data_IF_531071835819
#
_entry.id   IF_531071835819
#
_cell.length_a   1.000
_cell.length_b   1.000
_cell.length_c   1.000
_cell.angle_alpha   90.00
_cell.angle_beta   90.00
_cell.angle_gamma   90.00
#
_symmetry.space_group_name_H-M   'P 1'
#
loop_
_entity.id
_entity.type
_entity.pdbx_description
1 polymer ?
#
# COMPACT_ATOMS: atom_id res chain seq x y z
N UNK A 1 -62.91 -40.52 -44.71
CA UNK A 1 -63.03 -39.57 -43.97
C UNK A 1 -62.16 -38.19 -44.04
N UNK A 2 -62.15 -37.31 -43.71
CA UNK A 2 -61.49 -36.58 -43.29
C UNK A 2 -60.48 -35.71 -41.79
N UNK A 3 -59.60 -36.08 -41.98
CA UNK A 3 -58.88 -35.36 -40.15
C UNK A 3 -57.48 -34.77 -40.88
N UNK A 4 -57.89 -33.43 -41.10
CA UNK A 4 -56.07 -32.57 -40.84
C UNK A 4 -55.53 -32.63 -39.17
N UNK A 5 -54.40 -32.73 -39.45
CA UNK A 5 -53.62 -32.23 -37.70
C UNK A 5 -52.28 -31.70 -38.32
N UNK A 6 -52.09 -30.62 -38.80
CA UNK A 6 -51.26 -29.36 -37.20
C UNK A 6 -50.39 -29.82 -36.64
N UNK A 7 -49.46 -29.06 -36.84
CA UNK A 7 -47.93 -28.66 -36.18
C UNK A 7 -48.03 -28.69 -34.46
N UNK A 8 -46.77 -28.75 -34.30
CA UNK A 8 -46.06 -28.54 -32.80
C UNK A 8 -44.52 -28.08 -33.28
N UNK A 9 -44.19 -26.88 -33.43
CA UNK A 9 -43.08 -26.35 -33.20
C UNK A 9 -42.78 -26.00 -31.82
N UNK A 10 -41.47 -26.43 -31.45
CA UNK A 10 -41.30 -26.51 -30.04
C UNK A 10 -40.12 -25.49 -30.41
N UNK A 11 -40.19 -24.48 -29.49
CA UNK A 11 -39.35 -23.41 -29.68
C UNK A 11 -38.72 -24.24 -28.44
N UNK A 12 -37.35 -23.93 -28.46
CA UNK A 12 -36.19 -24.38 -27.73
C UNK A 12 -35.71 -22.66 -26.94
N UNK A 13 -36.05 -22.45 -25.71
CA UNK A 13 -35.88 -21.06 -24.54
C UNK A 13 -34.10 -21.35 -24.92
N UNK A 14 -33.53 -20.83 -25.79
CA UNK A 14 -31.86 -20.39 -25.19
C UNK A 14 -32.22 -20.13 -23.58
N UNK A 15 -32.07 -20.24 -22.74
CA UNK A 15 -31.77 -19.49 -21.78
C UNK A 15 -30.22 -18.79 -21.85
N UNK A 16 -30.17 -17.68 -22.29
CA UNK A 16 -29.22 -16.92 -22.07
C UNK A 16 -28.56 -16.44 -20.63
N UNK A 17 -27.83 -17.73 -20.49
CA UNK A 17 -27.05 -17.09 -18.37
C UNK A 17 -26.81 -15.83 -19.40
N UNK A 18 -27.18 -14.88 -18.35
CA UNK A 18 -26.39 -13.51 -18.25
C UNK A 18 -25.39 -13.65 -17.39
N UNK A 19 -24.07 -14.24 -18.04
CA UNK A 19 -22.64 -13.76 -17.75
C UNK A 19 -22.63 -12.39 -16.81
N UNK A 20 -22.86 -12.73 -15.82
CA UNK A 20 -22.59 -11.14 -14.73
C UNK A 20 -21.33 -10.64 -15.20
N UNK A 21 -20.90 -10.07 -15.27
CA UNK A 21 -19.58 -9.59 -15.65
C UNK A 21 -19.12 -9.39 -14.60
N UNK A 22 -17.79 -10.32 -14.63
CA UNK A 22 -16.94 -10.86 -13.62
C UNK A 22 -16.21 -9.35 -13.41
N UNK A 23 -16.25 -8.69 -12.15
CA UNK A 23 -14.89 -7.67 -12.08
C UNK A 23 -13.75 -7.79 -12.28
N UNK A 24 -13.58 -7.67 -13.03
CA UNK A 24 -11.82 -7.64 -14.22
C UNK A 24 -11.30 -7.45 -12.34
N UNK A 25 -10.85 -7.89 -11.56
CA UNK A 25 -9.64 -7.05 -10.57
C UNK A 25 -8.49 -6.73 -11.53
N UNK A 26 -8.37 -5.57 -12.11
CA UNK A 26 -7.54 -5.10 -12.56
C UNK A 26 -6.41 -5.34 -11.55
N UNK A 27 -5.58 -6.70 -11.60
CA UNK A 27 -4.48 -6.94 -10.69
C UNK A 27 -3.37 -5.18 -10.69
N UNK A 28 -3.73 -4.49 -9.32
CA UNK A 28 -2.65 -3.48 -9.49
C UNK A 28 -1.56 -3.67 -9.16
N UNK A 29 -0.56 -3.71 -9.05
CA UNK A 29 1.03 -3.71 -9.27
C UNK A 29 1.37 -3.18 -7.84
N UNK A 30 2.44 -3.28 -7.11
CA UNK A 30 2.59 -3.03 -5.77
C UNK A 30 3.41 -1.94 -6.15
N UNK A 31 3.46 -0.72 -5.12
CA UNK A 31 4.21 0.19 -4.90
C UNK A 31 5.66 -0.52 -4.72
N UNK A 32 6.69 -0.01 -5.05
CA UNK A 32 8.04 -0.12 -4.74
C UNK A 32 8.30 1.11 -3.77
N UNK A 33 8.67 0.61 -2.36
CA UNK A 33 9.57 1.55 -1.75
C UNK A 33 11.50 1.20 -1.79
N UNK A 34 11.63 2.22 -1.86
CA UNK A 34 13.72 2.32 -2.06
C UNK A 34 14.59 3.09 -1.03
N UNK A 35 14.78 3.08 -0.91
CA UNK A 35 16.57 3.77 0.08
C UNK A 35 15.18 3.89 1.24
N UNK A 36 14.62 3.06 1.85
CA UNK A 36 13.57 3.26 3.18
C UNK A 36 14.84 3.54 4.20
N UNK A 37 14.58 4.49 4.87
CA UNK A 37 15.47 4.90 6.03
C UNK A 37 14.86 5.14 7.34
N UNK A 38 14.98 4.92 8.41
CA UNK A 38 14.46 5.13 10.32
C UNK A 38 15.59 5.91 10.53
N UNK A 39 15.68 7.12 11.17
CA UNK A 39 16.11 7.80 12.32
C UNK A 39 15.55 7.39 13.58
N UNK A 40 16.13 6.54 14.63
CA UNK A 40 15.74 6.61 15.78
C UNK A 40 16.66 7.17 17.21
N UNK A 41 16.06 7.40 18.15
CA UNK A 41 15.96 8.23 19.14
C UNK A 41 15.82 7.34 20.22
N UNK A 42 16.74 7.03 21.49
CA UNK A 42 16.56 6.40 22.48
C UNK A 42 16.40 7.17 23.44
N UNK A 43 15.59 7.81 23.61
CA UNK A 43 15.47 8.52 24.57
C UNK A 43 13.46 8.64 24.83
N UNK A 44 12.45 8.48 23.90
CA UNK A 44 11.36 8.15 23.38
C UNK A 44 10.85 7.90 22.56
N UNK A 45 9.53 6.65 22.78
CA UNK A 45 8.80 6.45 22.11
C UNK A 45 8.12 7.18 21.32
N UNK A 46 7.44 6.95 20.14
CA UNK A 46 7.31 6.35 19.33
C UNK A 46 9.21 5.86 18.73
N UNK A 47 10.20 4.68 18.83
CA UNK A 47 11.83 4.53 18.73
C UNK A 47 12.17 5.35 17.49
N UNK A 48 11.81 5.59 16.67
CA UNK A 48 12.37 6.49 15.80
C UNK A 48 11.50 7.88 15.51
N UNK A 49 12.34 8.83 14.70
CA UNK A 49 11.46 10.11 14.04
C UNK A 49 11.07 10.95 12.83
N UNK A 50 11.87 10.02 12.10
CA UNK A 50 11.92 10.61 10.83
C UNK A 50 12.20 9.36 10.03
N UNK A 51 11.51 8.90 8.84
CA UNK A 51 11.79 8.13 7.63
C UNK A 51 11.47 8.56 6.39
N UNK A 52 12.13 8.15 5.63
CA UNK A 52 12.78 8.49 4.46
C UNK A 52 12.53 7.46 3.22
N UNK A 53 11.57 7.83 2.36
CA UNK A 53 11.97 6.55 0.94
C UNK A 53 11.61 7.24 0.06
N UNK A 54 12.10 6.75 -1.56
CA UNK A 54 11.38 6.86 -2.80
C UNK A 54 10.27 6.06 -2.81
N UNK A 55 9.26 6.34 -3.24
CA UNK A 55 7.90 5.63 -4.07
C UNK A 55 7.86 5.67 -5.19
N UNK A 56 7.59 4.40 -5.75
CA UNK A 56 7.35 4.41 -7.40
C UNK A 56 6.04 3.30 -7.37
N UNK A 57 5.00 4.24 -8.39
CA UNK A 57 3.57 4.05 -8.55
C UNK A 57 4.33 3.11 -9.74
N UNK A 58 3.76 1.88 -10.04
CA UNK A 58 3.84 1.32 -10.78
C UNK A 58 2.56 1.15 -12.36
N UNK A 59 1.67 1.76 -11.64
CA UNK A 59 0.19 1.62 -12.27
C UNK A 59 0.53 2.40 -12.67
N UNK A 60 1.06 3.72 -12.76
CA UNK A 60 0.83 5.00 -13.66
C UNK A 60 2.49 5.74 -14.07
N UNK A 61 3.75 4.78 -13.70
CA UNK A 61 4.69 5.19 -13.81
C UNK A 61 5.04 6.56 -13.19
N UNK A 62 4.62 6.79 -11.96
CA UNK A 62 4.85 8.01 -11.47
C UNK A 62 5.64 7.66 -10.15
N UNK A 63 6.96 8.95 -9.74
CA UNK A 63 7.26 8.56 -8.56
C UNK A 63 7.34 9.66 -7.54
N UNK A 64 7.69 9.44 -6.30
CA UNK A 64 7.57 10.57 -5.20
C UNK A 64 8.67 10.37 -3.84
N UNK A 65 9.53 11.47 -3.93
CA UNK A 65 9.55 11.10 -2.49
C UNK A 65 9.69 11.74 -1.11
N UNK A 66 9.17 10.50 0.18
CA UNK A 66 8.08 10.87 1.12
C UNK A 66 9.17 11.14 2.04
N UNK A 67 8.91 11.91 2.90
CA UNK A 67 9.78 12.38 4.37
C UNK A 67 8.63 12.42 5.52
N UNK A 68 8.68 11.50 6.41
CA UNK A 68 7.70 11.75 7.25
C UNK A 68 8.27 12.19 9.18
N UNK A 69 7.94 13.26 9.38
CA UNK A 69 8.61 12.84 11.63
C UNK A 69 7.43 12.72 12.16
N UNK A 70 6.78 11.09 12.16
CA UNK A 70 5.80 10.60 13.08
C UNK A 70 6.32 10.85 14.70
N UNK A 71 5.64 11.41 15.67
CA UNK A 71 5.75 11.65 16.87
C UNK A 71 4.76 10.62 18.18
N UNK A 72 4.79 10.10 18.97
CA UNK A 72 3.88 9.56 20.13
C UNK A 72 2.48 10.33 20.14
N UNK A 73 1.84 11.19 19.55
CA UNK A 73 0.72 11.82 19.70
C UNK A 73 0.09 11.55 18.18
N UNK A 74 1.37 11.01 16.89
CA UNK A 74 0.65 10.94 15.53
C UNK A 74 0.46 9.75 15.27
N UNK A 75 0.50 8.42 15.50
CA UNK A 75 0.25 7.54 15.47
C UNK A 75 -1.43 7.03 15.05
N UNK A 76 -1.17 6.61 13.91
CA UNK A 76 -2.66 6.18 13.27
C UNK A 76 -2.98 7.02 12.11
N UNK A 77 -4.13 7.88 12.40
CA UNK A 77 -4.41 8.65 11.19
C UNK A 77 -3.29 9.92 10.58
N UNK A 78 -2.46 10.65 10.89
CA UNK A 78 -1.77 11.73 11.04
C UNK A 78 -1.24 11.44 9.34
N UNK A 79 -1.43 11.94 8.33
CA UNK A 79 -1.00 11.69 6.48
C UNK A 79 -0.15 13.13 6.27
N UNK A 80 1.28 12.61 6.25
CA UNK A 80 2.37 13.02 5.79
C UNK A 80 2.42 12.68 4.03
N UNK A 81 2.28 14.52 3.70
CA UNK A 81 2.23 14.49 1.93
C UNK A 81 3.79 14.12 1.71
N UNK A 82 4.17 13.13 0.42
CA UNK A 82 5.10 13.03 -0.13
C UNK A 82 5.27 14.68 -1.06
N UNK A 83 6.72 14.69 -1.74
CA UNK A 83 6.73 15.59 -2.70
C UNK A 83 6.20 15.34 -3.53
N UNK A 84 5.66 14.82 -4.30
CA UNK A 84 4.25 14.79 -4.72
C UNK A 84 3.12 14.32 -4.06
N UNK A 85 1.94 15.48 -3.86
CA UNK A 85 0.82 16.07 -2.79
C UNK A 85 -0.29 15.07 -3.27
N UNK A 86 0.15 14.27 -4.24
CA UNK A 86 -0.74 12.71 -5.06
C UNK A 86 -0.61 11.87 -3.70
N UNK A 87 0.75 11.62 -3.04
CA UNK A 87 0.60 10.56 -2.57
C UNK A 87 0.85 11.12 -1.15
N UNK A 88 0.18 10.23 -0.19
CA UNK A 88 0.26 10.98 1.40
C UNK A 88 0.53 9.58 2.18
N UNK A 89 1.70 9.05 3.04
CA UNK A 89 1.30 8.14 3.90
C UNK A 89 0.94 8.31 5.55
N UNK A 90 1.07 7.62 5.80
CA UNK A 90 0.76 7.30 7.29
C UNK A 90 1.37 5.95 8.08
N UNK A 91 1.50 6.25 9.39
CA UNK A 91 1.96 4.71 9.86
C UNK A 91 0.80 4.35 10.90
N UNK A 92 0.08 3.31 10.86
CA UNK A 92 -0.46 2.71 12.19
C UNK A 92 0.02 2.59 13.28
N UNK A 93 1.14 1.62 13.22
CA UNK A 93 1.67 1.49 14.36
C UNK A 93 3.76 2.02 13.63
N UNK A 94 4.12 2.00 15.16
CA UNK A 94 5.11 3.32 15.10
C UNK A 94 5.89 2.72 16.45
N UNK A 95 5.80 1.81 17.03
CA UNK A 95 6.20 1.92 18.28
C UNK A 95 7.84 1.13 18.20
N UNK A 96 8.02 0.01 17.50
CA UNK A 96 9.64 -0.58 17.18
C UNK A 96 9.55 -0.36 15.20
N UNK A 97 10.70 -0.63 15.23
CA UNK A 97 11.50 -0.42 13.94
C UNK A 97 10.99 -1.88 13.01
N UNK A 98 10.79 -3.17 13.87
CA UNK A 98 10.67 -4.56 13.41
C UNK A 98 8.97 -4.56 13.50
N UNK A 99 7.95 -3.63 13.50
CA UNK A 99 6.69 -3.97 13.42
C UNK A 99 6.15 -2.19 12.76
N UNK A 100 6.90 -1.66 12.11
CA UNK A 100 6.70 -0.74 11.61
C UNK A 100 5.36 -1.01 10.49
N UNK A 101 4.44 -0.11 10.92
CA UNK A 101 3.57 -0.63 9.36
C UNK A 101 3.16 0.92 8.63
N UNK A 102 3.37 0.50 7.59
CA UNK A 102 2.93 1.70 6.64
C UNK A 102 1.63 1.74 5.50
N UNK A 103 1.06 2.76 5.32
CA UNK A 103 -0.07 2.93 4.57
C UNK A 103 0.41 3.96 3.53
N UNK A 104 0.35 3.49 2.44
CA UNK A 104 0.10 5.08 1.20
C UNK A 104 -0.86 4.89 0.78
N UNK A 105 -2.00 6.44 0.82
CA UNK A 105 -3.29 6.34 0.15
C UNK A 105 -2.94 7.44 -1.17
N UNK A 106 -3.70 7.11 -2.26
CA UNK A 106 -3.69 7.97 -3.28
C UNK A 106 -4.81 9.01 -2.99
N UNK A 107 -3.94 10.58 -3.06
CA UNK A 107 -5.57 11.68 -3.62
C UNK A 107 -6.19 11.33 -3.99
N UNK A 108 -7.87 11.40 -3.90
CA UNK A 108 -8.68 11.29 -5.23
C UNK A 108 -9.06 9.77 -5.87
N UNK A 109 -8.35 8.98 -4.96
CA UNK A 109 -8.34 7.85 -5.27
C UNK A 109 -8.66 6.72 -4.06
N UNK A 110 -9.69 5.57 -4.42
CA UNK A 110 -9.61 4.33 -3.18
C UNK A 110 -8.59 3.01 -3.47
N UNK A 111 -7.62 3.74 -4.32
CA UNK A 111 -6.10 2.98 -4.21
C UNK A 111 -5.45 3.22 -3.11
N UNK A 112 -5.28 2.26 -2.25
CA UNK A 112 -3.80 2.38 -0.80
C UNK A 112 -2.72 0.83 -1.23
N UNK A 113 -1.80 1.06 -0.57
CA UNK A 113 -0.89 0.33 -0.12
C UNK A 113 -0.91 0.36 1.27
N UNK A 114 -1.16 -0.98 1.68
CA UNK A 114 -1.17 -1.32 3.36
C UNK A 114 0.12 -2.19 3.78
N UNK A 115 0.83 -2.18 4.61
CA UNK A 115 1.92 -3.36 4.71
C UNK A 115 2.45 -3.21 5.69
N UNK A 116 2.91 -4.30 6.64
CA UNK A 116 4.35 -4.35 7.58
C UNK A 116 5.45 -4.51 7.45
N UNK A 117 6.06 -3.69 7.66
CA UNK A 117 7.70 -3.85 7.34
C UNK A 117 8.55 -4.20 8.28
N UNK A 118 8.43 -5.59 7.81
CA UNK A 118 9.17 -6.49 9.17
C UNK A 118 10.23 -7.68 8.91
N UNK A 119 11.21 -7.69 9.63
CA UNK A 119 11.88 -8.55 9.18
C UNK A 119 13.58 -8.20 9.25
N UNK A 120 14.28 -9.37 8.99
CA UNK A 120 15.66 -9.19 8.69
C UNK A 120 16.63 -8.56 7.81
N UNK A 121 15.87 -7.88 6.80
CA UNK A 121 16.49 -6.56 5.77
C UNK A 121 16.46 -5.67 6.51
N UNK A 122 16.23 -4.86 7.42
CA UNK A 122 16.63 -3.97 8.52
C UNK A 122 17.89 -3.90 9.25
N UNK A 123 18.64 -3.06 8.90
CA UNK A 123 20.24 -3.09 8.99
C UNK A 123 20.49 -1.30 9.81
N UNK A 124 20.95 -1.85 11.16
CA UNK A 124 20.82 -0.84 11.82
C UNK A 124 21.85 -0.32 12.12
N UNK A 125 22.61 0.83 12.25
CA UNK A 125 24.06 0.92 12.77
C UNK A 125 24.43 2.45 13.49
N UNK A 126 24.65 2.35 14.93
CA UNK A 126 24.91 3.47 15.64
C UNK A 126 25.21 4.53 14.96
N UNK A 127 25.19 5.71 15.42
CA UNK A 127 25.70 7.25 14.52
C UNK A 127 26.96 7.29 15.72
N UNK A 128 27.15 6.82 17.10
CA UNK A 128 27.94 8.26 17.75
C UNK A 128 27.71 9.18 18.09
N UNK A 129 26.72 9.55 17.61
CA UNK A 129 25.72 10.95 18.36
C UNK A 129 24.74 10.12 19.10
N UNK A 130 23.94 11.39 20.05
CA UNK A 130 23.34 11.22 20.62
C UNK A 130 22.01 11.46 19.99
N UNK A 131 21.58 12.20 19.08
CA UNK A 131 20.71 12.36 17.97
C UNK A 131 21.02 12.35 16.39
N UNK A 132 20.45 11.57 15.74
CA UNK A 132 19.78 10.20 16.05
C UNK A 132 20.75 9.81 16.81
N UNK A 133 20.62 8.44 17.26
CA UNK A 133 21.13 7.39 18.20
C UNK A 133 21.76 6.16 17.29
N UNK A 134 20.77 5.74 16.28
CA UNK A 134 20.89 4.74 15.54
C UNK A 134 19.96 5.27 13.87
N UNK A 135 20.59 4.74 13.02
CA UNK A 135 19.62 4.68 11.61
C UNK A 135 19.50 3.16 10.88
N UNK A 136 18.19 3.12 10.82
CA UNK A 136 18.26 1.54 10.50
C UNK A 136 17.94 1.78 8.86
N UNK A 137 18.37 1.27 7.96
CA UNK A 137 18.17 1.34 6.24
C UNK A 137 17.91 -0.39 6.36
N UNK A 138 16.58 -0.49 5.14
CA UNK A 138 16.57 -1.56 4.74
C UNK A 138 16.82 -1.88 3.40
N UNK A 139 17.30 -3.28 3.54
CA UNK A 139 18.07 -3.83 2.45
C UNK A 139 17.41 -3.93 1.42
N UNK A 140 17.55 -3.54 0.11
CA UNK A 140 16.49 -3.81 -1.43
C UNK A 140 15.42 -2.77 -1.06
N UNK A 141 14.41 -3.41 -2.05
CA UNK A 141 13.02 -2.50 -2.68
C UNK A 141 11.64 -3.44 -1.80
N UNK A 142 10.93 -2.48 -1.06
CA UNK A 142 10.31 -3.92 0.16
C UNK A 142 8.59 -3.27 -1.06
N UNK A 143 7.92 -4.31 -1.59
CA UNK A 143 7.13 -4.09 -2.49
C UNK A 143 6.09 -3.74 -1.43
N UNK A 144 5.26 -2.73 -1.66
CA UNK A 144 3.47 -2.56 -0.95
C UNK A 144 3.07 -2.73 -1.79
N UNK A 145 1.90 -3.97 -1.37
CA UNK A 145 0.50 -4.42 -2.26
C UNK A 145 -0.17 -3.52 -2.31
N UNK A 146 -0.87 -3.13 -3.42
CA UNK A 146 -1.61 -2.13 -3.55
C UNK A 146 -3.27 -2.99 -3.82
N UNK A 147 -3.99 -2.22 -2.89
CA UNK A 147 -5.87 -2.80 -3.14
C UNK A 147 -7.08 -1.05 -3.07
N UNK A 148 -7.66 -1.44 -3.49
CA UNK A 148 -8.91 -0.88 -3.97
C UNK A 148 -10.17 -1.50 -2.60
N UNK A 149 -10.26 0.16 -1.92
CA UNK A 149 -11.17 0.36 -0.99
C UNK A 149 -12.75 0.05 -1.75
#
# INVERSE_FOLDING_TARGET
>A
MKTSSIATTFLAMASAALAAPSSIKRDLQPFELSGLTASLYDQALPEYRIINFSLKDLNNNAEANCSAAPSSGMSGEHKFECHNPKYQVNFPSLFHIEDMKINVSITDSKAFGLGEINGDKWKCEGTGAEYPSKICKWDGVYELPVTLA
#
